data_IF_244515166792
#
_entry.id   IF_244515166792
#
_cell.length_a   1.000
_cell.length_b   1.000
_cell.length_c   1.000
_cell.angle_alpha   90.00
_cell.angle_beta   90.00
_cell.angle_gamma   90.00
#
_symmetry.space_group_name_H-M   'P 1'
#
loop_
_entity.id
_entity.type
_entity.pdbx_description
1 polymer ?
#
# COMPACT_ATOMS: atom_id res chain seq x y z
N UNK A 1 -15.28 -2.67 -12.93
CA UNK A 1 -13.73 -3.55 -12.10
C UNK A 1 -13.56 -2.76 -11.17
N UNK A 2 -13.13 -3.38 -9.82
CA UNK A 2 -12.45 -2.92 -9.08
C UNK A 2 -12.02 -2.44 -8.85
N UNK A 3 -11.41 -1.11 -8.01
CA UNK A 3 -9.91 -0.34 -7.95
C UNK A 3 -9.20 -1.32 -7.42
N UNK A 4 -9.16 -2.11 -6.74
CA UNK A 4 -8.25 -3.21 -5.61
C UNK A 4 -8.22 -4.33 -7.10
N UNK A 5 -8.81 -4.99 -8.04
CA UNK A 5 -8.38 -5.60 -8.87
C UNK A 5 -7.46 -4.93 -10.04
N UNK A 6 -7.61 -3.81 -10.43
CA UNK A 6 -6.47 -3.06 -11.09
C UNK A 6 -5.56 -2.89 -10.57
N UNK A 7 -4.87 -2.53 -9.14
CA UNK A 7 -3.91 -2.70 -8.18
C UNK A 7 -3.17 -4.25 -8.29
N UNK A 8 -3.97 -4.84 -7.66
CA UNK A 8 -3.45 -6.76 -7.85
C UNK A 8 -3.08 -6.81 -8.72
N UNK A 9 -3.85 -6.89 -10.28
CA UNK A 9 -3.19 -7.06 -11.28
C UNK A 9 -2.03 -6.79 -11.70
N UNK A 10 -1.94 -5.58 -11.63
CA UNK A 10 -0.33 -4.45 -12.23
C UNK A 10 0.35 -5.05 -11.18
N UNK A 11 0.58 -5.65 -9.65
CA UNK A 11 1.47 -5.01 -8.89
C UNK A 11 2.02 -7.49 -9.27
N UNK A 12 0.72 -7.80 -9.74
CA UNK A 12 1.14 -9.25 -10.21
C UNK A 12 1.85 -9.65 -11.54
N UNK A 13 1.44 -8.24 -12.40
CA UNK A 13 2.09 -8.71 -13.77
C UNK A 13 3.32 -7.97 -13.74
N UNK A 14 4.00 -7.22 -13.05
CA UNK A 14 4.92 -6.56 -12.29
C UNK A 14 6.12 -8.04 -11.41
N UNK A 15 5.53 -9.16 -11.08
CA UNK A 15 6.61 -9.83 -10.10
C UNK A 15 6.13 -9.20 -8.84
N UNK A 16 5.77 -8.80 -8.47
CA UNK A 16 5.66 -8.78 -7.02
C UNK A 16 4.43 -10.14 -6.16
N UNK A 17 4.69 -10.34 -5.17
CA UNK A 17 3.85 -11.16 -4.22
C UNK A 17 3.13 -10.23 -3.22
N UNK A 18 1.37 -10.29 -3.86
CA UNK A 18 0.66 -9.21 -3.51
C UNK A 18 -0.46 -10.23 -2.29
N UNK A 19 -0.31 -9.61 -1.12
CA UNK A 19 -0.97 -10.88 -0.43
C UNK A 19 -2.26 -9.81 0.40
N UNK A 20 -3.43 -10.27 1.28
CA UNK A 20 -4.22 -9.49 2.25
C UNK A 20 -3.30 -8.82 3.04
N UNK A 21 -3.61 -7.44 3.50
CA UNK A 21 -2.90 -6.78 3.96
C UNK A 21 -3.69 -6.33 5.21
N UNK A 22 -4.88 -7.27 5.84
CA UNK A 22 -5.64 -7.35 6.86
C UNK A 22 -4.89 -7.18 8.27
N UNK A 23 -4.24 -8.17 8.28
CA UNK A 23 -3.16 -8.14 9.36
C UNK A 23 -2.52 -6.49 9.96
N UNK A 24 -2.28 -5.89 8.70
CA UNK A 24 -1.60 -4.01 9.08
C UNK A 24 -2.62 -2.97 8.92
N UNK A 25 -3.82 -3.78 8.43
CA UNK A 25 -5.18 -2.62 8.42
C UNK A 25 -4.39 -2.00 7.43
N UNK A 26 -4.44 -2.82 6.03
CA UNK A 26 -4.47 -2.15 4.95
C UNK A 26 -4.90 -2.42 3.51
N UNK A 27 -5.40 -2.63 2.59
CA UNK A 27 -5.64 -3.45 1.25
C UNK A 27 -5.04 -4.31 1.40
N UNK A 28 -3.33 -4.04 0.43
CA UNK A 28 -2.84 -5.14 0.44
C UNK A 28 -1.47 -5.27 1.29
N UNK A 29 -1.03 -6.57 1.33
CA UNK A 29 0.58 -6.37 2.25
C UNK A 29 1.89 -6.84 0.87
N UNK A 30 2.45 -6.06 0.10
CA UNK A 30 3.38 -6.65 -1.25
C UNK A 30 4.58 -6.61 -0.93
N UNK A 31 5.21 -7.57 -1.32
CA UNK A 31 6.26 -8.54 -1.17
C UNK A 31 7.02 -8.69 -2.49
N UNK A 32 8.62 -8.52 -2.35
CA UNK A 32 8.90 -8.40 -3.46
C UNK A 32 9.38 -9.81 -3.75
N UNK A 33 10.12 -10.48 -2.49
CA UNK A 33 10.27 -11.88 -2.99
C UNK A 33 9.61 -13.20 -2.13
N UNK A 34 9.14 -12.17 -0.97
CA UNK A 34 7.83 -13.33 -0.73
C UNK A 34 8.21 -13.12 0.81
N UNK A 35 7.17 -13.54 1.78
CA UNK A 35 7.42 -13.96 3.32
C UNK A 35 8.36 -14.61 3.55
N UNK A 36 9.15 -13.97 4.73
CA UNK A 36 10.12 -14.92 5.06
C UNK A 36 11.53 -14.88 4.63
N UNK A 37 11.73 -14.06 3.06
CA UNK A 37 12.79 -13.40 2.22
C UNK A 37 13.52 -12.03 3.05
N UNK A 38 11.39 -11.14 2.28
CA UNK A 38 12.21 -9.82 2.55
C UNK A 38 11.77 -9.59 3.80
N UNK A 39 12.38 -9.25 4.43
CA UNK A 39 12.47 -8.28 5.88
C UNK A 39 11.41 -7.34 6.14
N UNK A 40 10.47 -7.14 5.29
CA UNK A 40 9.42 -6.25 5.29
C UNK A 40 8.11 -6.10 4.45
N UNK A 41 7.41 -6.75 4.33
CA UNK A 41 6.08 -6.27 2.60
C UNK A 41 5.95 -4.79 2.99
N UNK A 42 6.05 -3.85 2.17
CA UNK A 42 5.10 -2.68 1.63
C UNK A 42 3.73 -2.49 1.80
N UNK A 43 3.28 -2.07 2.59
CA UNK A 43 2.04 -1.60 3.01
C UNK A 43 0.91 -0.70 2.21
N UNK A 44 0.00 -1.33 1.14
CA UNK A 44 -0.57 -0.83 0.20
C UNK A 44 -2.06 -0.64 0.69
N UNK A 45 -2.36 0.86 0.38
CA UNK A 45 -3.46 1.33 0.57
C UNK A 45 -3.87 1.87 -0.90
N UNK A 46 -5.44 1.46 -1.02
CA UNK A 46 -6.02 1.59 -2.84
C UNK A 46 -6.98 2.55 -2.54
N UNK A 47 -6.45 3.82 -3.19
CA UNK A 47 -7.55 4.95 -3.23
C UNK A 47 -7.46 5.17 -4.38
N UNK A 48 -9.08 5.40 -4.87
CA UNK A 48 -9.57 6.44 -6.50
C UNK A 48 -8.84 7.92 -5.63
N UNK A 49 -8.88 8.75 -7.24
CA UNK A 49 -8.49 9.99 -7.37
C UNK A 49 -9.66 11.06 -6.60
N UNK A 50 -10.52 10.40 -6.41
CA UNK A 50 -12.50 11.22 -6.36
C UNK A 50 -12.00 10.69 -4.85
N UNK A 51 -11.25 9.71 -3.87
CA UNK A 51 -11.49 9.36 -3.21
C UNK A 51 -11.00 10.48 -1.75
N UNK A 52 -12.13 11.11 -0.72
CA UNK A 52 -11.58 12.07 -0.10
C UNK A 52 -10.86 11.36 0.99
N UNK A 53 -9.83 11.48 1.83
CA UNK A 53 -8.97 11.84 3.14
C UNK A 53 -9.18 11.90 3.97
N UNK A 54 -9.54 11.61 5.34
CA UNK A 54 -9.97 12.01 6.23
C UNK A 54 -8.43 12.29 6.87
N UNK A 55 -7.97 13.52 7.72
CA UNK A 55 -6.87 13.83 8.35
C UNK A 55 -6.79 12.73 9.14
N UNK A 56 -7.70 12.03 10.10
CA UNK A 56 -7.74 10.63 11.04
C UNK A 56 -7.00 9.39 10.06
N UNK A 57 -7.16 9.24 8.83
CA UNK A 57 -6.93 8.32 7.75
C UNK A 57 -5.37 8.57 7.97
N UNK A 58 -4.79 9.74 7.63
CA UNK A 58 -3.92 10.06 7.55
C UNK A 58 -2.73 9.35 8.63
N UNK A 59 -3.37 10.04 9.69
CA UNK A 59 -2.72 9.32 11.08
C UNK A 59 -2.54 8.49 11.52
N UNK A 60 -3.81 7.32 11.38
CA UNK A 60 -3.58 6.01 11.60
C UNK A 60 -2.87 5.11 10.73
N UNK A 61 -2.69 5.78 9.21
CA UNK A 61 -1.59 5.18 8.57
C UNK A 61 -0.21 6.00 8.99
N UNK A 62 0.24 7.05 9.28
CA UNK A 62 1.13 7.13 9.78
C UNK A 62 1.67 6.07 11.01
N UNK A 63 0.69 5.70 12.07
CA UNK A 63 0.96 5.11 13.32
C UNK A 63 0.83 3.82 12.67
N UNK A 64 0.21 3.06 11.97
CA UNK A 64 0.66 1.53 11.53
C UNK A 64 1.92 1.73 10.62
N UNK A 65 2.42 2.89 10.01
CA UNK A 65 3.95 2.97 9.35
C UNK A 65 5.01 2.79 10.40
N UNK A 66 4.64 4.26 11.43
CA UNK A 66 5.46 3.63 12.39
C UNK A 66 5.90 2.57 13.46
N UNK A 67 5.11 1.94 13.57
CA UNK A 67 4.79 0.79 14.56
C UNK A 67 5.52 -0.30 14.13
N UNK A 68 5.53 -0.66 12.74
CA UNK A 68 5.99 -1.85 12.32
C UNK A 68 7.35 -1.26 11.16
N UNK A 69 7.88 -0.18 11.38
CA UNK A 69 8.87 0.16 10.39
C UNK A 69 8.45 0.06 8.81
N UNK A 70 7.36 -0.60 8.28
CA UNK A 70 7.36 -0.31 6.83
C UNK A 70 6.72 0.48 6.32
N UNK A 71 7.43 0.70 4.74
CA UNK A 71 7.03 1.59 3.92
C UNK A 71 5.60 1.89 3.43
N UNK A 72 4.51 2.55 4.48
CA UNK A 72 3.44 2.87 3.71
C UNK A 72 3.11 3.96 1.97
N UNK A 73 2.54 2.86 1.22
CA UNK A 73 2.13 3.49 0.04
C UNK A 73 0.75 3.17 -0.10
N UNK A 74 0.33 4.46 -0.73
CA UNK A 74 -0.83 4.93 -1.01
C UNK A 74 -0.79 4.55 -2.88
N UNK A 75 -1.58 3.90 -3.03
CA UNK A 75 -1.99 3.13 -4.61
C UNK A 75 -3.10 3.92 -5.14
N UNK A 76 -2.95 4.76 -6.41
CA UNK A 76 -3.93 5.60 -7.20
C UNK A 76 -3.50 5.35 -8.72
N UNK A 77 -4.79 3.95 -8.87
CA UNK A 77 -4.72 3.47 -10.48
C UNK A 77 -5.99 4.71 -11.30
N UNK A 78 -4.88 5.55 -12.15
CA UNK A 78 -5.22 6.37 -13.26
C UNK A 78 -4.59 5.74 -14.22
N UNK A 79 -6.37 5.48 -15.17
CA UNK A 79 -6.52 5.23 -16.38
C UNK A 79 -5.53 3.86 -16.77
N UNK A 80 -4.26 3.59 -17.11
CA UNK A 80 -3.45 2.18 -17.37
C UNK A 80 -2.38 2.43 -16.06
N UNK A 81 -2.09 3.09 -15.66
CA UNK A 81 -1.00 3.20 -14.46
C UNK A 81 -1.01 3.32 -13.03
N UNK A 82 -0.74 3.43 -12.19
CA UNK A 82 -0.88 3.22 -11.09
C UNK A 82 0.34 4.42 -10.40
N UNK A 83 -0.32 5.63 -9.72
CA UNK A 83 0.70 6.41 -8.90
C UNK A 83 1.11 5.71 -7.67
N UNK A 84 1.73 5.92 -7.32
CA UNK A 84 2.24 5.20 -5.71
C UNK A 84 3.03 6.41 -5.09
N UNK A 85 2.20 6.37 -3.70
CA UNK A 85 3.28 7.56 -2.81
C UNK A 85 3.33 7.15 -1.82
N UNK A 86 4.64 6.58 -1.66
CA UNK A 86 5.60 6.59 -0.42
C UNK A 86 5.13 7.57 1.04
N UNK A 87 5.11 7.30 1.98
CA UNK A 87 4.52 7.67 3.33
C UNK A 87 5.71 7.57 4.06
N UNK A 88 6.71 8.37 3.99
CA UNK A 88 7.83 8.82 5.11
C UNK A 88 7.68 9.45 6.52
N UNK A 89 7.57 8.71 7.55
CA UNK A 89 7.34 9.18 8.35
C UNK A 89 8.89 10.33 8.91
N UNK A 90 8.75 11.57 8.23
CA UNK A 90 9.89 12.41 8.91
C UNK A 90 10.03 12.44 10.32
N UNK A 91 10.95 12.38 11.28
CA UNK A 91 11.12 12.87 12.20
C UNK A 91 12.53 14.41 12.42
N UNK A 92 11.47 15.29 12.75
CA UNK A 92 12.66 16.95 12.86
C UNK A 92 13.16 16.81 13.96
#
# INVERSE_FOLDING_TARGET
MTKNIIVYKDFRDKGYIINPGIKFGCDFAVYQKGPGIDHAPYLLQVYNSTDTMSATSVVLAGRLATTVRKQFILAIPKGNKIDCLALDWWRA
#
